data_IF_925687531865
#
_entry.id   IF_925687531865
#
_cell.length_a   1.000
_cell.length_b   1.000
_cell.length_c   1.000
_cell.angle_alpha   90.00
_cell.angle_beta   90.00
_cell.angle_gamma   90.00
#
_symmetry.space_group_name_H-M   'P 1'
#
loop_
_entity.id
_entity.type
_entity.pdbx_description
1 polymer ?
#
# COMPACT_ATOMS: atom_id res chain seq x y z
N UNK A 1 -13.47 2.17 16.84
CA UNK A 1 -13.52 3.63 16.08
C UNK A 1 -12.50 3.18 15.14
N UNK A 2 -13.03 3.78 14.01
CA UNK A 2 -12.02 3.98 12.94
C UNK A 2 -11.95 5.73 12.70
N UNK A 3 -10.62 6.23 12.47
CA UNK A 3 -9.77 7.25 12.55
C UNK A 3 -9.48 7.63 11.07
N UNK A 4 -10.02 8.64 10.22
CA UNK A 4 -9.96 8.99 8.70
C UNK A 4 -8.56 10.32 9.36
N UNK A 5 -7.78 9.70 8.96
CA UNK A 5 -6.43 11.10 8.47
C UNK A 5 -6.31 11.54 7.29
N UNK A 6 -6.04 13.44 7.05
CA UNK A 6 -5.71 13.87 5.79
C UNK A 6 -4.02 13.85 6.23
N UNK A 7 -3.83 14.72 5.31
CA UNK A 7 -2.20 15.13 5.15
C UNK A 7 -2.14 15.76 6.18
N UNK A 8 -0.62 15.18 6.55
CA UNK A 8 0.08 16.00 8.14
C UNK A 8 -0.81 15.85 9.45
N UNK A 9 -1.51 15.18 9.18
CA UNK A 9 -2.39 14.65 10.82
C UNK A 9 -1.79 13.57 11.09
N UNK A 10 -1.65 13.70 12.59
CA UNK A 10 -1.45 12.63 13.50
C UNK A 10 -2.28 12.18 14.50
N UNK A 11 -2.21 10.56 14.52
CA UNK A 11 -2.79 10.14 15.63
C UNK A 11 -2.34 9.27 16.57
N UNK A 12 -2.34 9.07 18.07
CA UNK A 12 -1.47 8.49 19.01
C UNK A 12 -2.66 7.28 19.07
N UNK A 13 -1.78 6.13 18.24
CA UNK A 13 -2.75 4.80 18.46
C UNK A 13 -2.68 4.48 20.18
N UNK A 14 -1.56 4.35 20.85
CA UNK A 14 -1.06 3.69 22.17
C UNK A 14 -2.53 4.46 22.93
N UNK A 15 -2.84 5.59 22.92
CA UNK A 15 -4.28 6.16 23.68
C UNK A 15 -5.15 5.71 24.24
N UNK A 16 -5.86 5.03 22.70
CA UNK A 16 -7.13 4.29 22.67
C UNK A 16 -6.86 2.87 22.43
N UNK A 17 -5.58 2.30 22.39
CA UNK A 17 -4.96 1.13 21.86
C UNK A 17 -4.12 0.86 22.75
N UNK A 18 -4.28 0.67 23.62
CA UNK A 18 -3.13 0.13 25.14
C UNK A 18 -2.85 -1.27 24.80
N UNK A 19 -1.44 -1.42 24.57
CA UNK A 19 -1.62 -3.06 24.27
C UNK A 19 -1.35 -3.27 22.92
N UNK A 20 -1.23 -2.36 21.82
CA UNK A 20 -1.59 -2.66 20.27
C UNK A 20 -0.18 -3.13 19.94
N UNK A 21 0.15 -4.28 19.72
CA UNK A 21 1.14 -5.40 20.01
C UNK A 21 1.31 -5.47 17.71
N UNK A 22 0.10 -5.90 17.72
CA UNK A 22 0.63 -6.37 15.97
C UNK A 22 -0.30 -5.88 14.91
N UNK A 23 0.03 -5.36 14.08
CA UNK A 23 -0.91 -4.56 13.09
C UNK A 23 -0.70 -4.89 11.71
N UNK A 24 -1.54 -4.84 10.59
CA UNK A 24 -1.74 -5.27 9.48
C UNK A 24 -1.79 -3.45 8.79
N UNK A 25 -1.25 -3.10 7.86
CA UNK A 25 -1.28 -2.24 7.29
C UNK A 25 -1.50 -2.79 5.75
N UNK A 26 -2.58 -2.13 5.42
CA UNK A 26 -3.38 -2.66 4.19
C UNK A 26 -3.62 -1.43 3.26
N UNK A 27 -3.24 -1.79 2.17
CA UNK A 27 -3.43 -0.90 0.76
C UNK A 27 -4.04 -1.50 0.13
N UNK A 28 -5.03 -0.75 -0.74
CA UNK A 28 -6.32 -1.05 -1.69
C UNK A 28 -6.45 0.07 -2.79
N UNK A 29 -6.75 -0.37 -4.23
CA UNK A 29 -6.94 0.90 -5.36
C UNK A 29 -7.91 -0.31 -5.79
N UNK A 30 -8.14 0.81 -6.92
CA UNK A 30 -9.19 0.73 -8.27
C UNK A 30 -8.19 1.28 -9.50
N UNK A 31 -8.14 1.06 -10.57
CA UNK A 31 -7.72 1.19 -11.51
C UNK A 31 -9.02 2.80 -11.93
N UNK A 32 -8.59 4.18 -12.35
CA UNK A 32 -9.53 5.00 -13.19
C UNK A 32 -9.91 4.17 -14.17
N UNK A 33 -11.48 4.31 -14.36
CA UNK A 33 -12.04 3.83 -15.67
C UNK A 33 -11.63 5.25 -16.43
N UNK A 34 -11.42 4.69 -18.22
CA UNK A 34 -11.32 5.84 -19.04
C UNK A 34 -12.36 6.21 -18.71
N UNK A 35 -12.83 7.86 -18.80
CA UNK A 35 -13.66 8.41 -18.80
C UNK A 35 -14.31 8.88 -20.19
N UNK A 36 -14.03 8.08 -21.10
CA UNK A 36 -14.54 8.09 -22.58
C UNK A 36 -16.20 7.92 -22.73
N UNK A 37 -16.26 8.87 -23.37
CA UNK A 37 -17.77 9.33 -23.64
C UNK A 37 -18.30 8.06 -25.11
N UNK A 38 -19.62 7.59 -24.71
CA UNK A 38 -19.94 6.39 -25.77
C UNK A 38 -19.55 6.79 -27.17
N UNK A 39 -19.78 5.19 -27.86
CA UNK A 39 -19.23 5.78 -29.47
C UNK A 39 -18.45 4.93 -29.96
N UNK A 40 -17.91 4.13 -29.34
CA UNK A 40 -16.77 3.20 -29.90
C UNK A 40 -16.92 1.95 -30.06
N UNK A 41 -17.73 1.40 -29.60
CA UNK A 41 -17.55 0.04 -29.90
C UNK A 41 -17.61 -1.48 -30.86
N UNK A 42 -18.44 -0.48 -32.07
CA UNK A 42 -18.08 -1.78 -33.20
C UNK A 42 -17.49 -1.18 -34.45
N UNK A 43 -16.77 0.42 -34.26
CA UNK A 43 -15.80 0.81 -35.43
C UNK A 43 -14.52 0.70 -34.74
N UNK A 44 -13.89 0.91 -34.04
CA UNK A 44 -13.08 -0.08 -33.45
C UNK A 44 -12.10 -1.02 -33.91
N UNK A 45 -13.28 -1.68 -34.01
CA UNK A 45 -13.16 -3.33 -34.16
C UNK A 45 -12.65 -3.56 -35.95
N UNK A 46 -13.63 -2.90 -36.58
CA UNK A 46 -13.46 -2.78 -37.96
C UNK A 46 -12.47 -1.89 -38.88
N UNK A 47 -11.73 -1.63 -38.06
CA UNK A 47 -10.71 -0.84 -38.56
C UNK A 47 -9.30 -0.80 -37.70
N UNK A 48 -9.02 -1.91 -37.57
CA UNK A 48 -7.79 -2.72 -36.96
C UNK A 48 -7.08 -1.37 -35.79
N UNK A 49 -7.69 -0.79 -35.22
CA UNK A 49 -7.83 0.09 -34.05
C UNK A 49 -6.72 -0.70 -32.83
N UNK A 50 -5.32 -1.02 -33.29
CA UNK A 50 -4.15 -1.02 -32.09
C UNK A 50 -5.15 -0.97 -30.82
N UNK A 51 -5.50 -2.69 -30.42
CA UNK A 51 -5.75 -2.28 -29.00
C UNK A 51 -4.50 -1.75 -27.98
N UNK A 52 -4.58 -0.37 -27.41
CA UNK A 52 -3.43 0.11 -26.79
C UNK A 52 -3.72 -0.89 -25.04
N UNK A 53 -3.00 -1.63 -25.16
CA UNK A 53 -2.90 -3.01 -24.09
C UNK A 53 -2.66 -1.96 -23.07
N UNK A 54 -3.66 -1.48 -22.29
CA UNK A 54 -3.47 -0.65 -21.00
C UNK A 54 -2.59 -1.34 -19.88
N UNK A 55 -1.59 -1.26 -19.54
CA UNK A 55 -0.93 -1.93 -18.52
C UNK A 55 -1.28 -1.72 -17.42
N UNK A 56 -1.84 -2.43 -16.35
CA UNK A 56 -2.39 -2.43 -15.37
C UNK A 56 -1.63 -1.62 -14.35
N UNK A 57 -2.22 -0.66 -13.44
CA UNK A 57 -1.39 0.16 -12.67
C UNK A 57 -1.50 -0.73 -11.48
N UNK A 58 0.55 -1.14 -11.62
CA UNK A 58 0.82 -1.94 -9.86
C UNK A 58 1.87 -1.06 -8.59
N UNK A 59 0.55 -0.77 -7.76
CA UNK A 59 0.81 -0.35 -6.59
C UNK A 59 1.87 -1.17 -5.59
N UNK A 60 2.83 -0.88 -5.42
CA UNK A 60 3.78 -0.99 -3.95
C UNK A 60 3.61 -1.02 -2.94
N UNK A 61 3.43 -1.28 -1.64
CA UNK A 61 3.73 -1.01 -0.38
C UNK A 61 5.08 -1.24 0.07
N UNK A 62 5.71 -0.82 0.72
CA UNK A 62 7.42 -0.63 1.24
C UNK A 62 7.01 -0.42 2.48
N UNK A 63 7.87 -0.88 3.39
CA UNK A 63 8.28 -0.70 5.08
C UNK A 63 9.55 -0.38 5.44
N UNK A 64 10.20 0.73 5.33
CA UNK A 64 11.50 1.17 5.84
C UNK A 64 11.76 1.08 7.38
N UNK A 65 12.29 -0.02 7.71
CA UNK A 65 12.63 0.22 9.43
C UNK A 65 13.77 1.70 9.38
N UNK A 66 14.05 2.68 10.72
CA UNK A 66 14.86 3.43 10.61
C UNK A 66 15.66 3.33 12.08
N UNK A 67 16.70 3.58 11.78
CA UNK A 67 17.57 3.88 13.25
C UNK A 67 18.05 5.36 13.49
N UNK A 68 17.63 5.99 14.62
CA UNK A 68 18.01 7.44 14.60
C UNK A 68 17.23 7.97 13.20
N UNK A 69 16.24 7.75 12.98
CA UNK A 69 15.91 8.38 12.19
C UNK A 69 16.12 8.28 11.04
N UNK A 70 17.37 7.41 10.35
CA UNK A 70 18.05 7.28 9.31
C UNK A 70 17.56 5.45 8.59
N UNK A 71 17.87 5.72 6.90
CA UNK A 71 17.85 4.64 6.52
C UNK A 71 19.07 3.85 6.54
N UNK A 72 19.67 3.02 7.60
CA UNK A 72 20.99 2.89 7.00
C UNK A 72 21.73 1.88 5.87
N UNK A 73 20.50 0.22 6.05
CA UNK A 73 20.72 -1.07 5.66
C UNK A 73 19.63 -1.34 4.64
N UNK A 74 19.87 -1.68 3.25
CA UNK A 74 19.20 -2.62 2.50
C UNK A 74 18.21 -3.64 2.94
N UNK A 75 18.90 -4.02 4.03
CA UNK A 75 18.15 -5.29 4.27
C UNK A 75 16.94 -4.66 5.21
N UNK A 76 16.67 -3.43 5.73
CA UNK A 76 16.08 -2.63 6.66
C UNK A 76 14.55 -2.19 5.84
N UNK A 77 14.43 -2.46 4.74
CA UNK A 77 13.58 -2.23 3.52
C UNK A 77 12.71 -3.61 3.61
N UNK A 78 11.27 -3.77 3.86
CA UNK A 78 10.78 -4.73 3.61
C UNK A 78 9.67 -4.46 2.15
N UNK A 79 9.59 -5.31 1.54
CA UNK A 79 9.21 -4.70 0.01
C UNK A 79 8.63 -5.89 -1.10
N UNK A 80 8.12 -5.59 -2.14
CA UNK A 80 8.14 -7.13 -3.04
C UNK A 80 9.26 -8.13 -3.12
N UNK A 81 10.53 -7.56 -3.40
CA UNK A 81 11.95 -8.06 -3.30
C UNK A 81 12.34 -8.64 -2.42
N UNK A 82 11.99 -8.16 -1.50
CA UNK A 82 12.44 -8.53 0.15
C UNK A 82 11.14 -8.46 1.07
N UNK A 83 10.53 -9.79 1.09
CA UNK A 83 9.10 -9.99 2.21
C UNK A 83 9.57 -9.96 3.30
N UNK A 84 10.40 -10.05 3.53
CA UNK A 84 10.70 -10.09 5.49
C UNK A 84 12.34 -9.44 5.82
N UNK A 85 11.42 -8.67 6.80
CA UNK A 85 12.52 -8.30 7.63
C UNK A 85 13.70 -9.40 7.87
N UNK A 86 14.62 -9.23 8.44
CA UNK A 86 16.01 -10.29 9.09
C UNK A 86 15.46 -10.57 10.89
N UNK A 87 14.57 -9.63 11.33
CA UNK A 87 13.94 -9.93 13.03
C UNK A 87 12.97 -10.32 12.59
N UNK A 88 12.41 -11.12 11.68
CA UNK A 88 11.44 -11.55 11.38
C UNK A 88 9.92 -11.02 11.69
N UNK A 89 9.94 -9.38 12.36
CA UNK A 89 8.77 -8.47 12.93
C UNK A 89 8.48 -7.54 11.85
N UNK A 90 8.41 -7.62 10.53
CA UNK A 90 7.75 -6.52 9.37
C UNK A 90 7.83 -7.58 8.13
N UNK A 91 6.63 -8.28 7.73
CA UNK A 91 6.49 -9.34 6.72
C UNK A 91 5.21 -8.89 6.01
N UNK A 92 5.79 -8.42 4.57
CA UNK A 92 4.59 -8.19 3.21
C UNK A 92 4.51 -9.41 2.83
N UNK A 93 2.99 -9.26 2.98
CA UNK A 93 2.15 -10.65 2.31
C UNK A 93 2.12 -11.13 1.17
N UNK A 94 2.86 -10.22 -0.03
CA UNK A 94 2.46 -10.83 -1.14
C UNK A 94 2.54 -9.95 -1.82
N UNK A 95 2.31 -9.76 -3.14
CA UNK A 95 2.44 -8.45 -4.14
C UNK A 95 0.87 -8.87 -5.01
N UNK A 96 0.76 -7.72 -5.04
CA UNK A 96 -0.70 -7.74 -6.32
C UNK A 96 -0.40 -6.52 -7.20
N UNK A 97 -0.43 -7.36 -8.39
CA UNK A 97 -0.41 -6.93 -9.94
C UNK A 97 -0.97 -5.52 -10.52
N UNK A 98 -2.13 -5.62 -9.84
CA UNK A 98 -3.64 -4.68 -11.03
C UNK A 98 -4.34 -4.35 -9.64
N UNK A 99 -4.48 -4.46 -8.68
CA UNK A 99 -5.45 -4.06 -7.67
C UNK A 99 -6.82 -4.54 -7.92
N UNK A 100 -7.08 -6.12 -8.71
CA UNK A 100 -8.09 -6.18 -8.60
C UNK A 100 -9.01 -6.94 -7.39
N UNK A 101 -9.77 -6.86 -6.64
CA UNK A 101 -10.46 -7.83 -5.51
C UNK A 101 -11.38 -6.67 -4.72
N UNK A 102 -11.59 -7.32 -3.60
CA UNK A 102 -12.45 -6.62 -2.47
C UNK A 102 -11.43 -6.60 -1.62
N UNK A 103 -10.90 -5.13 -0.52
CA UNK A 103 -10.59 -5.41 0.75
C UNK A 103 -9.31 -4.79 0.08
N UNK A 104 -8.28 -5.54 0.82
CA UNK A 104 -6.64 -4.96 0.54
C UNK A 104 -5.74 -5.89 -0.47
N UNK A 105 -5.72 -4.84 -0.82
CA UNK A 105 -4.58 -5.26 -2.54
C UNK A 105 -3.49 -6.42 -1.74
N UNK A 106 -2.12 -5.26 -1.08
CA UNK A 106 -1.38 -5.42 -0.64
C UNK A 106 -1.29 -5.62 1.19
N UNK A 107 -0.64 -6.20 1.90
CA UNK A 107 -0.88 -6.17 3.43
C UNK A 107 0.89 -6.17 4.08
N UNK A 108 0.79 -5.48 4.45
CA UNK A 108 2.22 -5.78 5.15
C UNK A 108 1.79 -5.50 6.76
N UNK A 109 2.74 -6.69 7.24
CA UNK A 109 2.22 -7.02 9.41
C UNK A 109 3.53 -6.64 10.05
N UNK A 110 3.40 -6.02 10.95
CA UNK A 110 3.88 -5.31 11.63
C UNK A 110 4.10 -5.99 13.01
N UNK A 111 4.73 -6.65 13.60
CA UNK A 111 4.75 -7.00 15.15
C UNK A 111 5.36 -6.22 16.06
N UNK A 112 5.16 -4.89 16.62
CA UNK A 112 5.22 -3.66 17.45
C UNK A 112 6.00 -4.58 18.46
N UNK A 113 5.06 -5.22 19.42
CA UNK A 113 5.62 -5.52 20.62
C UNK A 113 7.56 -6.77 20.59
N UNK A 114 7.59 -7.14 18.95
CA UNK A 114 8.83 -7.81 19.08
C UNK A 114 10.05 -6.90 17.81
N UNK A 115 9.88 -5.66 17.54
CA UNK A 115 10.47 -5.07 16.93
C UNK A 115 11.74 -4.36 17.88
N UNK A 116 12.93 -4.84 17.01
CA UNK A 116 14.24 -4.31 18.30
C UNK A 116 14.56 -3.06 18.03
N UNK A 117 15.03 -2.51 19.75
CA UNK A 117 14.75 -1.61 20.17
C UNK A 117 15.97 -0.76 19.05
N UNK A 118 16.57 -0.68 18.45
CA UNK A 118 17.14 0.09 17.70
C UNK A 118 16.21 0.38 16.37
N UNK A 119 15.39 -0.05 15.80
CA UNK A 119 14.54 0.78 15.05
C UNK A 119 13.65 1.72 16.17
N UNK A 120 13.93 3.18 15.48
CA UNK A 120 12.81 4.47 16.37
C UNK A 120 11.46 4.33 15.38
N UNK A 121 11.34 4.29 14.33
CA UNK A 121 10.31 4.42 13.26
C UNK A 121 10.40 3.28 12.56
N UNK A 122 8.97 3.10 11.55
CA UNK A 122 9.30 2.45 10.21
C UNK A 122 7.96 3.37 9.60
N UNK A 123 8.36 3.69 8.28
CA UNK A 123 7.76 4.63 7.14
C UNK A 123 7.10 3.48 6.44
N UNK A 124 5.82 3.62 6.09
CA UNK A 124 5.42 3.14 5.03
C UNK A 124 5.39 3.90 3.75
N UNK A 125 5.79 3.55 2.77
CA UNK A 125 5.95 4.06 1.30
C UNK A 125 4.95 3.30 0.52
N UNK A 126 4.39 3.82 -0.29
CA UNK A 126 3.79 3.35 -1.54
C UNK A 126 3.85 3.92 -2.75
N UNK A 127 4.30 3.55 -3.86
CA UNK A 127 4.62 3.70 -4.89
C UNK A 127 4.21 3.04 -6.29
N UNK A 128 4.14 3.29 -7.53
CA UNK A 128 3.01 2.62 -8.89
C UNK A 128 4.43 2.25 -9.77
N UNK A 129 4.65 1.01 -9.36
CA UNK A 129 6.13 -0.02 -10.24
C UNK A 129 6.42 0.82 -11.66
N UNK A 130 7.69 1.14 -12.12
CA UNK A 130 8.23 1.60 -13.01
C UNK A 130 6.75 2.44 -13.50
N UNK A 131 6.12 3.46 -12.58
CA UNK A 131 5.76 4.70 -12.82
C UNK A 131 5.96 5.36 -14.24
N UNK A 132 7.28 6.16 -14.15
CA UNK A 132 7.98 6.83 -15.06
C UNK A 132 8.17 5.93 -16.50
N UNK A 133 8.59 5.09 -16.59
CA UNK A 133 8.50 4.43 -17.94
C UNK A 133 6.98 3.93 -18.65
N UNK A 134 6.03 3.56 -17.70
CA UNK A 134 4.96 2.95 -17.75
C UNK A 134 3.90 4.09 -18.19
N UNK A 135 4.34 5.55 -18.04
CA UNK A 135 3.97 6.88 -18.34
C UNK A 135 2.73 6.70 -16.80
N UNK A 136 2.88 6.06 -16.00
CA UNK A 136 1.49 5.64 -14.94
C UNK A 136 1.51 7.18 -13.65
N UNK A 137 0.75 7.22 -12.93
CA UNK A 137 0.65 8.74 -11.90
C UNK A 137 -0.62 8.07 -11.06
N UNK A 138 -0.34 8.56 -9.76
CA UNK A 138 -1.58 8.80 -9.11
C UNK A 138 -3.01 9.04 -9.43
N UNK A 139 -3.28 9.85 -10.09
CA UNK A 139 -4.02 10.36 -10.46
C UNK A 139 -5.01 9.29 -11.93
N UNK A 140 -4.53 8.23 -11.84
CA UNK A 140 -5.01 7.01 -12.72
C UNK A 140 -5.50 6.16 -11.85
N UNK A 141 -5.98 5.62 -10.63
CA UNK A 141 -5.95 4.98 -9.58
C UNK A 141 -7.41 5.96 -9.16
N UNK A 142 -8.18 5.55 -8.75
CA UNK A 142 -9.11 5.76 -7.69
C UNK A 142 -9.46 4.43 -6.24
N UNK A 143 -10.04 5.41 -5.66
CA UNK A 143 -10.61 4.47 -4.40
C UNK A 143 -9.40 4.01 -3.73
N UNK A 144 -8.25 4.76 -4.04
CA UNK A 144 -7.39 4.27 -2.97
C UNK A 144 -6.96 4.66 -1.61
N UNK A 145 -6.92 3.37 -0.76
CA UNK A 145 -6.64 3.75 0.56
C UNK A 145 -5.44 2.85 1.31
N UNK A 146 -5.18 3.91 2.56
CA UNK A 146 -4.28 2.80 3.08
C UNK A 146 -4.67 3.25 4.52
N UNK A 147 -4.74 1.64 5.47
CA UNK A 147 -5.07 1.47 6.54
C UNK A 147 -4.53 0.73 7.48
N UNK A 148 -4.55 1.24 8.81
CA UNK A 148 -3.87 0.14 9.90
C UNK A 148 -5.06 -0.74 10.74
N UNK A 149 -4.86 -1.52 10.83
CA UNK A 149 -5.75 -2.47 11.94
C UNK A 149 -4.92 -3.44 12.76
N UNK A 150 -5.60 -3.53 13.79
CA UNK A 150 -4.80 -4.66 15.33
C UNK A 150 -5.09 -5.73 14.79
N UNK A 151 -4.03 -6.28 14.54
CA UNK A 151 -4.02 -8.04 13.89
C UNK A 151 -5.04 -8.98 14.89
N UNK A 152 -4.93 -8.43 16.11
CA UNK A 152 -5.75 -9.01 16.73
C UNK A 152 -7.24 -9.36 17.34
N UNK A 153 -8.07 -8.25 17.08
CA UNK A 153 -8.95 -7.74 17.17
C UNK A 153 -9.73 -7.35 15.72
N UNK A 154 -8.96 -7.40 14.31
CA UNK A 154 -9.57 -6.94 13.37
C UNK A 154 -10.49 -5.28 13.58
N UNK A 155 -10.25 -5.07 14.13
CA UNK A 155 -10.35 -3.14 14.51
C UNK A 155 -9.73 -2.95 13.68
N UNK A 156 -10.02 -1.88 13.04
CA UNK A 156 -9.92 -0.82 12.02
C UNK A 156 -9.23 0.25 12.82
N UNK A 157 -8.07 0.80 13.14
CA UNK A 157 -7.11 1.80 13.55
C UNK A 157 -7.52 3.16 12.86
N UNK A 158 -7.00 2.87 12.21
CA UNK A 158 -6.85 4.13 11.24
C UNK A 158 -7.59 4.22 9.73
N UNK A 159 -7.76 5.10 8.75
CA UNK A 159 -7.96 4.90 7.28
C UNK A 159 -6.91 6.21 6.62
N UNK A 160 -5.91 6.36 6.08
CA UNK A 160 -5.04 7.55 5.35
C UNK A 160 -5.69 7.60 3.83
N UNK A 161 -6.00 8.57 3.52
CA UNK A 161 -6.47 8.76 2.29
C UNK A 161 -5.73 9.88 1.77
#
# INVERSE_FOLDING_TARGET
MSVSLQKGQKVNLSKDNAGLAKVIVGLGWDEAKPSGGGGGGFFATLFGGAATTHQAIDCDASAIMLKNGKFVDRTDLVYFGNLKHKSGTVNHMGDNLTGEGEGDDEQIVIDLSRVPAEYDKIVIVVNIYQAIHRKQHFRMIENAFIRLVDARTIKKCANII
#
